data_IF_666249284415
#
_entry.id   IF_666249284415
#
_cell.length_a   1.000
_cell.length_b   1.000
_cell.length_c   1.000
_cell.angle_alpha   90.00
_cell.angle_beta   90.00
_cell.angle_gamma   90.00
#
_symmetry.space_group_name_H-M   'P 1'
#
loop_
_entity.id
_entity.type
_entity.pdbx_description
1 polymer ?
#
# COMPACT_ATOMS: atom_id res chain seq x y z
N UNK A 1 -53.90 23.72 -7.44
CA UNK A 1 -52.37 24.05 -7.48
C UNK A 1 -52.20 23.65 -6.06
N UNK A 2 -51.43 22.50 -5.73
CA UNK A 2 -51.00 21.60 -4.69
C UNK A 2 -49.48 21.68 -4.45
N UNK A 3 -48.62 22.32 -4.95
CA UNK A 3 -47.41 21.62 -4.71
C UNK A 3 -46.38 22.68 -3.78
N UNK A 4 -46.18 21.73 -2.86
CA UNK A 4 -45.20 22.67 -1.92
C UNK A 4 -44.51 21.60 -0.70
N UNK A 5 -43.88 21.70 -0.15
CA UNK A 5 -42.85 20.73 0.91
C UNK A 5 -42.66 18.99 0.18
N UNK A 6 -41.26 19.21 -0.48
CA UNK A 6 -40.29 18.04 0.13
C UNK A 6 -39.16 18.16 -0.03
N UNK A 7 -38.47 19.19 0.48
CA UNK A 7 -37.17 19.86 0.37
C UNK A 7 -36.74 20.35 1.83
N UNK A 8 -35.67 19.66 2.48
CA UNK A 8 -35.47 19.79 4.35
C UNK A 8 -35.01 18.93 5.23
N UNK A 9 -35.13 18.00 4.83
CA UNK A 9 -34.97 16.76 6.09
C UNK A 9 -33.47 16.16 5.03
N UNK A 10 -32.51 16.70 5.03
CA UNK A 10 -31.04 15.18 4.56
C UNK A 10 -29.51 16.12 5.34
N UNK A 11 -29.35 16.98 5.52
CA UNK A 11 -28.07 17.47 5.68
C UNK A 11 -28.01 17.42 7.85
N UNK A 12 -29.23 17.88 8.01
CA UNK A 12 -29.01 17.46 9.61
C UNK A 12 -28.81 15.65 10.27
N UNK A 13 -29.40 14.81 9.67
CA UNK A 13 -29.80 13.43 9.87
C UNK A 13 -28.25 12.78 9.83
N UNK A 14 -27.32 13.10 8.83
CA UNK A 14 -26.35 13.12 7.98
C UNK A 14 -25.01 13.50 9.35
N UNK A 15 -25.26 14.62 9.62
CA UNK A 15 -24.18 15.16 10.69
C UNK A 15 -24.56 14.72 12.04
N UNK A 16 -25.70 14.29 12.65
CA UNK A 16 -26.01 13.54 13.40
C UNK A 16 -25.21 11.87 13.69
N UNK A 17 -25.36 11.68 12.11
CA UNK A 17 -24.98 9.89 12.38
C UNK A 17 -23.06 9.79 12.21
N UNK A 18 -22.68 10.79 11.64
CA UNK A 18 -21.09 11.57 11.69
C UNK A 18 -20.60 11.90 12.91
N UNK A 19 -21.68 12.06 13.72
CA UNK A 19 -21.18 12.54 15.51
C UNK A 19 -21.12 11.38 16.28
N UNK A 20 -22.08 10.35 16.19
CA UNK A 20 -22.95 9.31 16.86
C UNK A 20 -21.58 8.16 16.38
N UNK A 21 -21.17 8.05 15.19
CA UNK A 21 -19.75 7.56 15.01
C UNK A 21 -18.51 7.35 15.29
N UNK A 22 -18.59 8.73 14.86
CA UNK A 22 -17.24 9.59 15.86
C UNK A 22 -16.69 9.24 16.88
N UNK A 23 -17.93 9.21 17.85
CA UNK A 23 -18.08 9.57 19.46
C UNK A 23 -17.94 8.10 20.06
N UNK A 24 -18.33 7.17 19.11
CA UNK A 24 -18.29 5.60 19.35
C UNK A 24 -16.53 4.93 18.85
N UNK A 25 -16.45 5.54 17.87
CA UNK A 25 -15.06 5.26 17.13
C UNK A 25 -14.33 5.73 18.24
N UNK A 26 -14.42 7.22 18.76
CA UNK A 26 -13.22 7.74 19.85
C UNK A 26 -13.26 6.97 21.37
N UNK A 27 -14.37 6.30 21.58
CA UNK A 27 -14.93 6.14 22.83
C UNK A 27 -13.78 4.37 22.77
N UNK A 28 -13.66 4.11 21.65
CA UNK A 28 -13.56 2.74 21.75
C UNK A 28 -11.90 2.69 21.20
N UNK A 29 -11.22 3.59 20.59
CA UNK A 29 -9.89 3.95 20.54
C UNK A 29 -9.30 4.11 21.69
N UNK A 30 -9.82 5.11 22.52
CA UNK A 30 -9.66 5.56 24.00
C UNK A 30 -9.34 4.27 24.64
N UNK A 31 -10.23 3.13 24.95
CA UNK A 31 -9.97 1.73 25.88
C UNK A 31 -9.29 1.13 24.97
N UNK A 32 -9.30 1.10 23.72
CA UNK A 32 -8.58 0.02 22.77
C UNK A 32 -6.86 0.89 22.87
N UNK A 33 -6.39 2.25 23.46
CA UNK A 33 -5.54 2.97 22.69
C UNK A 33 -4.37 2.77 23.86
N UNK A 34 -4.71 1.97 25.43
CA UNK A 34 -4.37 1.91 26.18
C UNK A 34 -3.76 0.71 25.91
N UNK A 35 -4.76 -0.83 25.77
CA UNK A 35 -4.22 -1.73 25.63
C UNK A 35 -2.82 -1.94 24.51
N UNK A 36 -3.34 -1.34 23.51
CA UNK A 36 -2.26 -1.05 22.21
C UNK A 36 -0.98 0.02 22.85
N UNK A 37 -0.95 0.54 24.05
CA UNK A 37 0.06 1.10 23.75
C UNK A 37 1.09 0.42 24.47
N UNK A 38 1.30 -0.63 25.61
CA UNK A 38 1.90 -1.91 26.24
C UNK A 38 1.87 -2.55 24.58
N UNK A 39 1.71 -2.94 23.73
CA UNK A 39 1.72 -3.51 22.93
C UNK A 39 2.32 -3.07 21.71
N UNK A 40 2.12 -2.39 21.89
CA UNK A 40 2.71 -1.00 20.72
C UNK A 40 4.45 -0.93 20.66
N UNK A 41 4.68 -1.00 22.09
CA UNK A 41 6.29 -0.58 22.32
C UNK A 41 6.74 -1.84 22.60
N UNK A 42 6.17 -3.14 23.44
CA UNK A 42 6.79 -4.35 22.93
C UNK A 42 6.89 -4.48 21.13
N UNK A 43 5.88 -4.36 20.21
CA UNK A 43 6.48 -4.62 19.24
C UNK A 43 6.98 -3.66 18.35
N UNK A 44 7.23 -2.47 18.79
CA UNK A 44 8.00 -1.30 17.94
C UNK A 44 9.68 -1.53 18.27
N UNK A 45 9.81 -2.15 20.18
CA UNK A 45 11.30 -2.51 19.82
C UNK A 45 11.47 -3.59 19.21
N UNK A 46 10.89 -4.72 19.37
CA UNK A 46 11.40 -6.17 18.20
C UNK A 46 11.38 -5.29 16.94
N UNK A 47 10.24 -4.76 16.43
CA UNK A 47 10.75 -4.08 14.93
C UNK A 47 11.83 -3.45 14.75
N UNK A 48 12.24 -2.81 15.39
CA UNK A 48 13.37 -2.24 15.67
C UNK A 48 14.45 -3.18 15.64
N UNK A 49 14.84 -4.37 16.36
CA UNK A 49 15.45 -4.84 16.82
C UNK A 49 15.90 -5.59 14.94
N UNK A 50 14.84 -6.42 14.43
CA UNK A 50 14.48 -7.13 13.60
C UNK A 50 14.94 -5.94 12.16
N UNK A 51 14.51 -5.01 12.04
CA UNK A 51 15.15 -4.24 10.91
C UNK A 51 16.00 -3.65 10.88
N UNK A 52 17.50 -3.45 11.86
CA UNK A 52 18.26 -3.50 11.97
C UNK A 52 19.07 -5.23 11.57
N UNK A 53 18.73 -5.83 12.01
CA UNK A 53 19.34 -6.94 11.15
C UNK A 53 19.16 -7.54 9.99
N UNK A 54 17.87 -7.22 9.98
CA UNK A 54 17.57 -7.02 8.35
C UNK A 54 18.13 -6.15 7.35
N UNK A 55 18.62 -5.15 7.66
CA UNK A 55 18.92 -4.16 7.02
C UNK A 55 20.54 -4.28 6.70
N UNK A 56 21.29 -4.53 7.96
CA UNK A 56 22.71 -5.39 8.05
C UNK A 56 22.97 -6.63 6.98
N UNK A 57 22.03 -7.35 6.83
CA UNK A 57 22.28 -8.61 6.16
C UNK A 57 21.54 -7.94 4.80
N UNK A 58 20.75 -6.96 4.32
CA UNK A 58 20.40 -7.06 2.65
C UNK A 58 21.49 -5.59 2.65
N UNK A 59 21.96 -4.58 3.16
CA UNK A 59 23.43 -3.85 2.72
C UNK A 59 24.31 -4.54 2.54
N UNK A 60 24.85 -5.65 2.60
CA UNK A 60 25.78 -6.58 2.75
C UNK A 60 25.51 -7.54 1.01
N UNK A 61 24.37 -8.15 0.87
CA UNK A 61 24.03 -8.37 -0.64
C UNK A 61 23.47 -7.64 -2.02
N UNK A 62 23.11 -5.97 -1.38
CA UNK A 62 22.82 -5.03 -1.93
C UNK A 62 23.92 -4.70 -3.09
N UNK A 63 25.05 -4.46 -2.44
CA UNK A 63 26.57 -4.49 -3.09
C UNK A 63 26.57 -5.36 -4.38
N UNK A 64 26.52 -6.68 -4.05
CA UNK A 64 26.66 -8.13 -4.60
C UNK A 64 25.65 -7.64 -5.74
N UNK A 65 24.19 -7.47 -5.59
CA UNK A 65 22.97 -7.41 -6.34
C UNK A 65 22.94 -6.73 -6.87
N UNK A 66 23.45 -4.95 -7.17
CA UNK A 66 23.08 -3.88 -7.17
C UNK A 66 23.40 -4.09 -9.52
N UNK A 67 24.42 -5.31 -9.71
CA UNK A 67 24.82 -4.84 -11.04
C UNK A 67 23.83 -6.21 -11.51
N UNK A 68 23.41 -6.67 -11.12
CA UNK A 68 21.77 -7.82 -11.98
C UNK A 68 20.34 -7.25 -11.98
N UNK A 69 20.50 -5.75 -11.37
CA UNK A 69 19.17 -5.43 -11.12
C UNK A 69 18.96 -5.13 -12.39
N UNK A 70 19.53 -4.65 -13.47
CA UNK A 70 19.17 -4.12 -15.13
C UNK A 70 18.55 -5.14 -15.99
N UNK A 71 19.04 -6.30 -15.58
CA UNK A 71 18.51 -7.11 -16.29
C UNK A 71 16.89 -8.05 -15.92
N UNK A 72 16.78 -7.62 -14.68
CA UNK A 72 15.63 -7.68 -14.07
C UNK A 72 14.31 -6.69 -14.18
N UNK A 73 15.09 -5.34 -14.44
CA UNK A 73 14.06 -3.99 -14.70
C UNK A 73 13.82 -3.93 -15.86
N UNK A 74 14.58 -4.85 -17.19
CA UNK A 74 14.47 -4.42 -18.41
C UNK A 74 13.43 -5.84 -18.77
N UNK A 75 12.83 -6.76 -18.22
CA UNK A 75 12.05 -8.02 -18.16
C UNK A 75 10.95 -7.18 -17.53
N UNK A 76 10.74 -6.94 -16.44
CA UNK A 76 9.58 -5.86 -15.68
C UNK A 76 9.09 -4.81 -16.61
N UNK A 77 9.48 -3.89 -17.44
CA UNK A 77 9.19 -3.10 -18.21
C UNK A 77 8.30 -3.55 -19.26
N UNK A 78 9.04 -4.94 -19.94
CA UNK A 78 8.14 -5.22 -20.84
C UNK A 78 6.78 -6.05 -20.61
N UNK A 79 7.07 -6.86 -19.17
CA UNK A 79 5.42 -7.08 -18.73
C UNK A 79 4.98 -5.71 -18.50
N UNK A 80 5.14 -5.03 -18.06
CA UNK A 80 3.92 -3.85 -17.58
C UNK A 80 3.89 -2.66 -18.96
N UNK A 81 4.76 -2.76 -20.11
CA UNK A 81 3.91 -2.40 -21.53
C UNK A 81 2.92 -2.92 -22.13
N UNK A 82 2.98 -4.75 -22.33
CA UNK A 82 2.25 -5.37 -22.72
C UNK A 82 0.72 -4.93 -21.90
N UNK A 83 0.75 -5.27 -20.21
CA UNK A 83 -0.63 -4.79 -19.34
C UNK A 83 -1.03 -3.17 -19.68
N UNK A 84 -0.57 -2.64 -20.75
CA UNK A 84 -0.79 -1.17 -20.21
C UNK A 84 -1.58 -0.91 -21.80
N UNK A 85 -1.03 -2.09 -22.79
CA UNK A 85 -1.54 -1.92 -23.75
C UNK A 85 -2.84 -2.72 -24.03
N UNK A 86 -3.55 -3.68 -23.40
CA UNK A 86 -4.15 -3.97 -22.74
C UNK A 86 -5.64 -3.75 -22.04
N UNK A 87 -5.22 -2.88 -21.73
CA UNK A 87 -6.11 -1.88 -20.31
C UNK A 87 -6.17 -0.39 -20.70
N UNK A 88 -5.51 -0.20 -22.36
CA UNK A 88 -5.78 1.43 -22.57
C UNK A 88 -7.04 0.69 -23.67
N UNK A 89 -7.34 -0.80 -24.29
CA UNK A 89 -8.71 -0.52 -24.77
C UNK A 89 -10.34 -0.74 -24.54
N UNK A 90 -9.86 -0.50 -22.94
CA UNK A 90 -11.35 -0.72 -22.17
C UNK A 90 -11.71 1.00 -21.73
N UNK A 91 -12.74 1.20 -22.88
CA UNK A 91 -13.45 2.65 -22.92
C UNK A 91 -14.42 2.50 -21.93
N UNK A 92 -14.05 3.10 -20.55
CA UNK A 92 -15.29 3.44 -19.70
C UNK A 92 -14.84 5.31 -18.84
N UNK A 93 -15.07 5.79 -19.10
CA UNK A 93 -14.77 7.62 -19.15
C UNK A 93 -15.11 8.20 -17.58
N UNK A 94 -15.49 7.54 -17.42
CA UNK A 94 -15.19 7.99 -15.49
C UNK A 94 -13.88 7.20 -14.95
N UNK A 95 -13.65 5.99 -15.16
CA UNK A 95 -12.66 5.25 -14.36
C UNK A 95 -11.47 6.24 -14.84
N UNK A 96 -11.56 6.25 -16.52
CA UNK A 96 -10.52 7.14 -17.23
C UNK A 96 -9.58 8.00 -16.72
N UNK A 97 -10.45 8.92 -16.23
CA UNK A 97 -10.01 10.32 -15.53
C UNK A 97 -8.94 9.95 -14.13
N UNK A 98 -9.84 9.11 -13.09
CA UNK A 98 -8.98 8.52 -12.21
C UNK A 98 -7.48 7.88 -12.60
N UNK A 99 -7.76 6.66 -13.79
CA UNK A 99 -6.76 6.31 -14.13
C UNK A 99 -5.62 7.06 -14.50
N UNK A 100 -5.96 8.24 -15.48
CA UNK A 100 -5.13 8.89 -15.61
C UNK A 100 -4.24 9.62 -14.80
N UNK A 101 -4.67 9.70 -13.61
CA UNK A 101 -4.22 10.77 -12.37
C UNK A 101 -3.06 9.76 -11.69
N UNK A 102 -4.00 8.39 -11.46
CA UNK A 102 -3.23 7.16 -11.32
C UNK A 102 -1.57 7.18 -12.25
N UNK A 103 -2.02 7.36 -13.31
CA UNK A 103 -1.08 6.61 -14.29
C UNK A 103 0.21 8.30 -14.34
N UNK A 104 -0.35 9.41 -13.98
CA UNK A 104 0.77 10.84 -13.99
C UNK A 104 1.45 10.29 -12.83
N UNK A 105 0.54 9.82 -11.59
CA UNK A 105 1.46 9.52 -10.61
C UNK A 105 2.58 8.48 -10.75
N UNK A 106 2.19 7.67 -11.35
CA UNK A 106 3.13 6.34 -11.53
C UNK A 106 4.16 6.65 -12.36
N UNK A 107 3.95 7.63 -13.38
CA UNK A 107 5.18 8.22 -14.44
C UNK A 107 6.23 8.49 -13.28
N UNK A 108 5.59 9.52 -13.10
CA UNK A 108 6.74 10.23 -11.70
C UNK A 108 7.27 9.68 -10.99
N UNK A 109 6.34 8.74 -10.25
CA UNK A 109 7.51 7.32 -9.42
C UNK A 109 8.61 6.30 -9.99
N UNK A 110 7.89 5.63 -11.00
CA UNK A 110 8.71 5.23 -12.21
C UNK A 110 9.96 6.54 -12.49
N UNK A 111 9.95 7.47 -13.04
CA UNK A 111 11.11 8.22 -12.86
C UNK A 111 12.62 8.45 -11.66
N UNK A 112 11.45 8.71 -10.58
CA UNK A 112 12.06 8.42 -9.77
C UNK A 112 13.08 7.11 -9.25
N UNK A 113 12.25 6.44 -9.43
CA UNK A 113 12.56 4.92 -9.14
C UNK A 113 14.16 4.40 -9.79
N UNK A 114 14.42 5.02 -11.09
CA UNK A 114 15.27 4.78 -12.21
C UNK A 114 16.30 5.45 -12.08
N UNK A 115 16.72 6.45 -10.61
CA UNK A 115 17.70 7.84 -10.79
C UNK A 115 17.99 7.72 -9.07
N UNK A 116 16.56 7.12 -8.06
CA UNK A 116 16.98 7.35 -6.75
C UNK A 116 18.01 6.00 -6.18
N UNK A 117 19.25 6.45 -5.28
CA UNK A 117 19.50 5.19 -4.15
C UNK A 117 18.16 5.12 -2.88
N UNK A 118 17.90 3.53 -2.97
CA UNK A 118 17.00 3.29 -2.12
C UNK A 118 17.06 3.24 -0.64
N UNK A 119 18.03 4.55 -0.44
CA UNK A 119 18.01 4.63 1.28
C UNK A 119 17.10 5.92 0.81
N UNK A 120 17.30 6.66 -0.05
CA UNK A 120 15.96 7.90 -0.36
C UNK A 120 14.90 8.09 -0.30
N UNK A 121 14.88 6.64 -1.10
CA UNK A 121 13.16 6.09 -0.93
C UNK A 121 12.62 5.94 0.33
N UNK A 122 13.42 5.43 0.92
CA UNK A 122 13.28 5.02 2.28
C UNK A 122 12.97 6.17 3.02
N UNK A 123 13.80 6.99 2.63
CA UNK A 123 13.54 8.26 3.98
C UNK A 123 12.62 9.16 2.87
N UNK A 124 12.03 9.01 1.81
CA UNK A 124 10.92 9.85 1.60
C UNK A 124 9.78 8.98 1.95
N UNK A 125 9.61 7.77 2.15
CA UNK A 125 8.70 7.20 2.92
C UNK A 125 8.49 7.14 4.32
N UNK A 126 9.39 7.44 4.94
CA UNK A 126 10.01 7.68 6.07
C UNK A 126 9.09 9.19 6.49
N UNK A 127 9.41 9.79 5.72
CA UNK A 127 8.92 11.75 6.24
C UNK A 127 7.44 11.64 5.54
N UNK A 128 7.17 10.87 4.61
CA UNK A 128 4.95 11.00 4.15
C UNK A 128 4.72 10.19 5.31
N UNK A 129 5.21 8.87 5.63
CA UNK A 129 4.60 8.30 6.92
C UNK A 129 4.32 9.22 8.29
N UNK A 130 5.59 10.37 8.72
CA UNK A 130 5.31 11.75 9.75
C UNK A 130 4.87 12.14 9.54
N UNK A 131 4.33 12.77 8.28
CA UNK A 131 3.34 14.00 8.10
C UNK A 131 2.30 13.31 8.36
N UNK A 132 1.65 11.82 7.38
CA UNK A 132 0.18 11.29 7.25
C UNK A 132 0.32 9.76 7.82
N UNK A 133 0.01 9.92 9.37
CA UNK A 133 0.13 8.51 9.85
C UNK A 133 -1.44 7.71 9.29
N UNK A 134 -2.09 8.53 9.54
CA UNK A 134 -3.34 7.77 8.96
C UNK A 134 -3.16 6.46 7.85
N UNK A 135 -2.94 7.57 6.57
CA UNK A 135 -2.30 6.75 5.17
C UNK A 135 -1.14 5.91 5.29
N UNK A 136 -0.63 6.08 6.21
CA UNK A 136 0.77 4.80 6.08
C UNK A 136 0.03 3.76 6.65
N UNK A 137 -0.58 3.86 8.04
CA UNK A 137 -1.38 2.45 8.39
C UNK A 137 -2.02 2.07 7.77
N UNK A 138 -3.29 2.78 6.53
CA UNK A 138 -4.26 2.20 5.77
C UNK A 138 -3.35 1.64 4.74
N UNK A 139 -2.28 2.39 4.37
CA UNK A 139 -1.24 1.65 3.21
C UNK A 139 -0.39 0.18 3.52
N UNK A 140 0.05 0.07 4.81
CA UNK A 140 0.63 -0.97 5.44
C UNK A 140 -0.15 -2.34 5.51
N UNK A 141 -1.44 -1.85 6.26
CA UNK A 141 -2.26 -2.78 6.26
C UNK A 141 -2.63 -3.63 4.80
N UNK A 142 -3.23 -2.77 3.60
CA UNK A 142 -3.35 -3.06 2.14
C UNK A 142 -2.16 -4.03 1.65
N UNK A 143 -1.00 -3.50 1.88
CA UNK A 143 0.22 -3.90 1.28
C UNK A 143 0.48 -5.41 2.51
N UNK A 144 0.12 -5.25 3.61
CA UNK A 144 0.34 -6.82 3.84
C UNK A 144 -0.70 -8.21 3.50
N UNK A 145 -1.81 -7.51 3.17
CA UNK A 145 -2.81 -8.37 2.65
C UNK A 145 -2.74 -8.97 1.17
N UNK A 146 -1.68 -7.74 0.79
CA UNK A 146 -1.46 -7.67 -0.59
C UNK A 146 -0.18 -8.79 -1.01
N UNK A 147 0.69 -9.13 0.18
CA UNK A 147 1.52 -9.95 -0.04
C UNK A 147 1.05 -10.92 1.34
N UNK A 148 0.54 -11.35 1.60
CA UNK A 148 0.20 -12.58 2.19
C UNK A 148 -0.92 -13.35 1.54
N UNK A 149 -1.58 -12.54 0.23
CA UNK A 149 -2.18 -13.09 -0.81
C UNK A 149 -1.05 -13.11 -1.80
N UNK A 150 -0.06 -13.02 -2.07
CA UNK A 150 0.56 -13.20 -3.09
C UNK A 150 1.73 -14.24 -2.63
N UNK A 151 1.71 -14.35 -1.30
CA UNK A 151 2.35 -15.66 -0.71
C UNK A 151 1.55 -16.97 -0.32
N UNK A 152 -0.03 -16.27 -0.25
CA UNK A 152 -1.07 -17.71 -0.40
C UNK A 152 -1.22 -18.20 -1.50
N UNK A 153 -0.61 -17.27 -2.51
CA UNK A 153 -1.47 -17.99 -4.48
C UNK A 153 -0.52 -18.30 -5.26
N UNK A 154 0.53 -18.13 -4.42
CA UNK A 154 1.84 -19.06 -4.69
C UNK A 154 1.68 -20.09 -4.67
N UNK A 155 1.76 -21.16 -5.78
CA UNK A 155 1.25 -22.43 -5.78
C UNK A 155 2.86 -22.88 -4.70
N UNK A 156 2.75 -23.59 -3.67
CA UNK A 156 3.85 -24.55 -3.27
C UNK A 156 4.94 -24.94 -4.66
N UNK A 157 5.61 -24.89 -4.82
CA UNK A 157 6.15 -25.91 -5.52
C UNK A 157 6.20 -27.29 -5.93
N UNK A 158 5.27 -27.98 -6.03
CA UNK A 158 5.43 -29.16 -6.14
C UNK A 158 6.29 -29.86 -6.64
N UNK A 159 7.49 -29.98 -6.05
CA UNK A 159 8.55 -30.85 -6.78
C UNK A 159 8.23 -31.91 -7.28
N UNK A 160 8.19 -31.67 -8.75
CA UNK A 160 7.93 -32.62 -9.49
C UNK A 160 9.44 -33.67 -9.09
N UNK A 161 9.35 -34.74 -8.04
CA UNK A 161 10.32 -35.52 -7.63
C UNK A 161 9.74 -36.45 -8.82
N UNK A 162 10.50 -37.30 -9.48
CA UNK A 162 10.31 -38.52 -10.63
C UNK A 162 9.50 -39.44 -10.27
N UNK A 163 8.31 -39.55 -10.81
CA UNK A 163 7.90 -40.66 -11.35
C UNK A 163 8.04 -41.68 -12.85
N UNK A 164 9.08 -41.76 -12.66
CA UNK A 164 9.82 -42.75 -13.78
C UNK A 164 9.12 -43.58 -13.05
N UNK A 165 8.80 -44.86 -13.39
CA UNK A 165 8.83 -46.16 -14.13
C UNK A 165 8.31 -46.42 -15.19
#
# INVERSE_FOLDING_TARGET
MQRENNQGREPADFAKAKNEVSDRVKKETQSAGEALHDARDEVARRAVDYASEAQEALSERAEETQRDIGSSLAAFGGALRAASDHLANSDQSSASNFMRDAAGGLERLSSSLKQKPFGEVLEEIQNFGRQNPGTLIAGSVLAGLALGRFIKASPPETRRAGQSA
#
